data_IF_687072687179
#
_entry.id   IF_687072687179
#
_cell.length_a   1.000
_cell.length_b   1.000
_cell.length_c   1.000
_cell.angle_alpha   90.00
_cell.angle_beta   90.00
_cell.angle_gamma   90.00
#
_symmetry.space_group_name_H-M   'P 1'
#
loop_
_entity.id
_entity.type
_entity.pdbx_description
1 polymer ?
#
# COMPACT_ATOMS: atom_id res chain seq x y z
N UNK A 1 -24.75 -47.79 -22.41
CA UNK A 1 -23.52 -47.90 -21.64
C UNK A 1 -22.50 -46.37 -21.56
N UNK A 2 -22.57 -45.85 -20.25
CA UNK A 2 -21.64 -44.53 -19.79
C UNK A 2 -21.39 -44.25 -20.85
N UNK A 3 -21.38 -42.92 -21.06
CA UNK A 3 -20.92 -41.83 -21.28
C UNK A 3 -20.21 -41.14 -19.83
N UNK A 4 -18.39 -40.88 -20.18
CA UNK A 4 -17.91 -40.34 -19.13
C UNK A 4 -17.84 -38.71 -18.75
N UNK A 5 -18.46 -38.20 -17.96
CA UNK A 5 -18.81 -37.04 -17.83
C UNK A 5 -17.30 -36.86 -17.21
N UNK A 6 -16.25 -36.06 -17.29
CA UNK A 6 -15.50 -35.55 -16.81
C UNK A 6 -15.97 -34.76 -16.09
N UNK A 7 -16.05 -34.46 -14.99
CA UNK A 7 -16.27 -33.59 -13.69
C UNK A 7 -15.37 -32.13 -13.75
N UNK A 8 -15.96 -31.18 -13.90
CA UNK A 8 -15.30 -30.30 -13.54
C UNK A 8 -15.14 -29.98 -12.24
N UNK A 9 -13.87 -30.15 -11.71
CA UNK A 9 -13.69 -30.10 -10.16
C UNK A 9 -13.50 -28.28 -9.84
N UNK A 10 -14.52 -27.84 -9.40
CA UNK A 10 -14.76 -26.49 -9.21
C UNK A 10 -14.07 -26.74 -7.67
N UNK A 11 -12.86 -25.71 -7.67
CA UNK A 11 -11.89 -25.90 -6.40
C UNK A 11 -13.14 -24.49 -5.60
N UNK A 12 -14.05 -24.64 -5.06
CA UNK A 12 -14.66 -24.04 -3.84
C UNK A 12 -14.15 -23.50 -3.01
N UNK A 13 -12.76 -22.16 -3.03
CA UNK A 13 -12.09 -21.36 -2.14
C UNK A 13 -12.81 -21.55 -1.27
N UNK A 14 -13.32 -22.10 -0.02
CA UNK A 14 -13.75 -21.53 0.98
C UNK A 14 -13.22 -20.67 2.13
N UNK A 15 -13.32 -19.51 1.82
CA UNK A 15 -12.71 -18.57 3.06
C UNK A 15 -13.55 -19.05 3.98
N UNK A 16 -12.57 -19.80 4.68
CA UNK A 16 -12.70 -19.81 6.35
C UNK A 16 -12.51 -18.55 7.12
N UNK A 17 -13.67 -17.50 7.35
CA UNK A 17 -13.40 -16.62 7.91
C UNK A 17 -13.04 -16.95 9.31
N UNK A 18 -11.55 -16.68 9.41
CA UNK A 18 -11.18 -16.70 11.23
C UNK A 18 -11.43 -15.78 11.81
N UNK A 19 -12.49 -15.25 12.44
CA UNK A 19 -12.37 -14.12 12.40
C UNK A 19 -11.53 -14.45 14.28
N UNK A 20 -10.50 -14.48 13.82
CA UNK A 20 -9.42 -13.41 15.00
C UNK A 20 -9.94 -12.42 15.08
N UNK A 21 -10.39 -11.85 16.40
CA UNK A 21 -10.87 -10.49 16.59
C UNK A 21 -9.17 -9.78 17.48
N UNK A 22 -8.81 -9.29 15.74
CA UNK A 22 -7.65 -8.68 15.94
C UNK A 22 -8.43 -7.09 16.35
N UNK A 23 -7.53 -6.23 17.50
CA UNK A 23 -8.41 -5.15 17.72
C UNK A 23 -7.93 -4.13 16.64
N UNK A 24 -9.37 -3.87 16.49
CA UNK A 24 -9.89 -3.09 15.29
C UNK A 24 -9.19 -1.70 15.38
N UNK A 25 -8.71 -1.58 13.76
CA UNK A 25 -8.67 0.06 13.45
C UNK A 25 -9.34 0.66 13.91
N UNK A 26 -10.28 0.48 14.67
CA UNK A 26 -11.00 2.06 15.62
C UNK A 26 -10.74 1.91 17.24
N UNK A 27 -9.61 2.62 17.28
CA UNK A 27 -9.30 3.12 18.35
C UNK A 27 -9.99 2.82 19.69
N UNK A 28 -10.17 2.07 20.86
CA UNK A 28 -11.30 2.49 21.91
C UNK A 28 -9.78 3.93 22.50
N UNK A 29 -10.93 4.60 23.15
CA UNK A 29 -10.16 6.12 23.31
C UNK A 29 -9.39 5.91 24.45
N UNK A 30 -7.59 6.11 24.21
CA UNK A 30 -6.71 6.79 24.93
C UNK A 30 -7.12 7.87 24.73
N UNK A 31 -7.10 8.31 26.13
CA UNK A 31 -7.24 10.12 26.82
C UNK A 31 -5.90 10.86 25.93
N UNK A 32 -6.55 11.43 24.87
CA UNK A 32 -6.39 12.79 24.34
C UNK A 32 -7.25 13.94 25.18
N UNK A 33 -7.08 14.73 26.07
CA UNK A 33 -7.92 15.35 27.04
C UNK A 33 -8.87 16.28 26.21
N UNK A 34 -9.72 17.44 26.84
CA UNK A 34 -10.55 18.10 25.96
C UNK A 34 -9.57 19.65 25.42
N UNK A 35 -9.52 19.09 24.04
CA UNK A 35 -8.69 19.95 23.86
C UNK A 35 -8.73 20.00 21.78
N UNK A 36 -9.49 21.22 21.31
CA UNK A 36 -9.16 21.10 19.83
C UNK A 36 -8.75 20.08 19.11
N UNK A 37 -9.91 19.70 18.35
CA UNK A 37 -10.27 18.84 17.41
C UNK A 37 -8.77 18.64 16.09
N UNK A 38 -7.75 17.77 16.23
CA UNK A 38 -6.88 17.72 15.62
C UNK A 38 -7.30 17.30 14.12
N UNK A 39 -6.74 17.71 13.00
CA UNK A 39 -7.25 17.22 11.52
C UNK A 39 -7.36 15.88 11.70
N UNK A 40 -8.05 14.91 11.32
CA UNK A 40 -7.39 13.67 10.61
C UNK A 40 -6.63 13.68 10.11
N UNK A 41 -5.73 12.82 9.99
CA UNK A 41 -4.40 12.28 9.43
C UNK A 41 -4.67 12.28 7.66
N UNK A 42 -3.73 12.47 6.94
CA UNK A 42 -4.41 12.57 5.38
C UNK A 42 -4.51 10.92 5.00
N UNK A 43 -4.08 10.00 5.45
CA UNK A 43 -4.76 8.78 5.35
C UNK A 43 -5.97 8.32 6.23
N UNK A 44 -6.33 8.84 7.29
CA UNK A 44 -7.54 8.91 7.91
C UNK A 44 -8.77 9.25 7.41
N UNK A 45 -8.48 10.34 6.30
CA UNK A 45 -9.20 11.17 5.63
C UNK A 45 -9.73 10.22 4.47
N UNK A 46 -8.75 9.78 3.48
CA UNK A 46 -8.88 9.15 2.21
C UNK A 46 -9.65 7.93 2.59
N UNK A 47 -9.60 6.95 3.74
CA UNK A 47 -10.12 5.83 3.83
C UNK A 47 -11.69 6.28 4.56
N UNK A 48 -11.93 7.36 4.86
CA UNK A 48 -13.23 7.77 4.90
C UNK A 48 -14.15 7.95 4.18
N UNK A 49 -13.37 8.78 2.58
CA UNK A 49 -13.73 9.13 1.77
C UNK A 49 -14.11 8.23 0.45
N UNK A 50 -13.07 6.82 0.85
CA UNK A 50 -13.57 6.10 -0.24
C UNK A 50 -14.50 4.84 -0.38
N UNK A 51 -15.22 4.76 -1.12
CA UNK A 51 -16.18 3.25 -1.45
C UNK A 51 -16.55 2.52 -0.30
N UNK A 52 -17.26 1.95 0.30
CA UNK A 52 -17.33 1.00 1.17
C UNK A 52 -16.59 -0.49 1.15
N UNK A 53 -16.61 -0.84 -0.74
CA UNK A 53 -15.60 -1.66 -1.17
C UNK A 53 -14.20 -1.44 -1.06
N UNK A 54 -13.60 -0.16 -1.50
CA UNK A 54 -12.23 0.09 -1.29
C UNK A 54 -11.60 0.13 -0.06
N UNK A 55 -12.77 0.50 0.99
CA UNK A 55 -12.53 0.67 2.27
C UNK A 55 -11.71 -0.55 3.19
N UNK A 56 -12.99 -1.55 2.57
CA UNK A 56 -12.90 -3.12 3.08
C UNK A 56 -11.53 -3.02 2.42
N UNK A 57 -11.09 -3.29 1.33
CA UNK A 57 -9.64 -3.75 0.74
C UNK A 57 -8.18 -2.73 1.40
N UNK A 58 -8.75 -1.57 1.89
CA UNK A 58 -7.66 -0.76 2.58
C UNK A 58 -7.55 -1.27 4.06
N UNK A 59 -8.65 -1.79 4.49
CA UNK A 59 -8.36 -2.92 6.21
C UNK A 59 -8.19 -3.63 6.01
N UNK A 60 -7.95 -4.69 4.84
CA UNK A 60 -7.34 -5.77 4.91
C UNK A 60 -5.69 -5.77 4.79
N UNK A 61 -5.61 -4.56 3.63
CA UNK A 61 -4.34 -4.15 3.13
C UNK A 61 -3.72 -3.66 4.42
N UNK A 62 -4.12 -3.10 5.60
CA UNK A 62 -3.87 -2.34 6.73
C UNK A 62 -3.51 -4.26 7.65
N UNK A 63 -4.08 -5.20 8.00
CA UNK A 63 -3.84 -6.60 8.74
C UNK A 63 -2.61 -7.07 8.01
N UNK A 64 -2.82 -7.39 6.61
CA UNK A 64 -1.42 -7.86 5.96
C UNK A 64 0.29 -7.11 6.25
N UNK A 65 -0.14 -5.80 6.63
CA UNK A 65 1.14 -5.31 6.75
C UNK A 65 1.19 -5.22 8.39
N UNK A 66 0.29 -5.53 9.24
CA UNK A 66 0.47 -5.76 10.39
C UNK A 66 1.30 -7.62 10.41
N UNK A 67 0.70 -8.43 9.82
CA UNK A 67 1.14 -9.82 9.51
C UNK A 67 2.52 -9.86 9.13
N UNK A 68 2.99 -8.84 7.89
CA UNK A 68 3.97 -8.85 7.44
C UNK A 68 5.36 -8.52 8.53
N UNK A 69 4.82 -7.45 8.81
CA UNK A 69 5.49 -6.72 10.09
C UNK A 69 6.24 -7.89 11.19
N UNK A 70 5.15 -8.42 11.51
CA UNK A 70 4.77 -9.21 12.92
C UNK A 70 5.49 -11.02 12.32
N UNK A 71 5.85 -11.11 11.00
CA UNK A 71 6.46 -12.41 10.36
C UNK A 71 8.27 -11.68 10.02
N UNK A 72 8.62 -10.92 10.45
CA UNK A 72 10.14 -9.90 9.65
C UNK A 72 10.07 -9.94 11.00
N UNK A 73 9.65 -9.69 12.13
CA UNK A 73 10.04 -9.52 13.42
C UNK A 73 10.66 -10.53 14.28
N UNK A 74 10.44 -11.62 13.86
CA UNK A 74 11.05 -13.29 14.69
C UNK A 74 12.20 -13.17 14.60
N UNK A 75 12.83 -13.83 15.32
CA UNK A 75 14.38 -14.40 15.44
C UNK A 75 14.62 -15.18 14.01
N UNK A 76 13.85 -16.16 13.48
CA UNK A 76 13.74 -16.46 12.21
C UNK A 76 12.75 -16.31 11.18
N UNK A 77 12.51 -15.51 10.33
CA UNK A 77 11.82 -15.04 9.70
C UNK A 77 11.58 -16.07 8.93
N UNK A 78 9.99 -16.50 8.46
CA UNK A 78 10.04 -17.25 7.35
C UNK A 78 9.37 -16.69 6.04
N UNK A 79 10.67 -16.62 5.29
CA UNK A 79 10.96 -15.85 3.97
C UNK A 79 9.89 -16.63 3.19
N UNK A 80 9.51 -17.64 2.96
CA UNK A 80 8.13 -17.32 1.79
C UNK A 80 7.03 -17.19 2.23
N UNK A 81 6.52 -17.01 3.99
CA UNK A 81 5.25 -16.69 4.51
C UNK A 81 4.98 -15.19 4.21
N UNK A 82 6.52 -14.33 4.43
CA UNK A 82 6.79 -13.00 4.06
C UNK A 82 6.84 -12.51 3.04
N UNK A 83 6.84 -13.09 1.77
CA UNK A 83 6.89 -12.93 0.24
C UNK A 83 5.16 -13.70 -0.37
N UNK A 84 4.66 -14.41 0.48
CA UNK A 84 3.26 -14.38 0.24
C UNK A 84 2.63 -13.26 0.45
N UNK A 85 2.48 -12.87 1.84
CA UNK A 85 2.18 -11.61 2.65
C UNK A 85 2.29 -10.78 1.87
N UNK A 86 3.45 -10.03 1.01
CA UNK A 86 3.43 -8.78 0.41
C UNK A 86 3.04 -8.75 -0.77
N UNK A 87 2.79 -10.16 -1.42
CA UNK A 87 2.24 -10.26 -2.98
C UNK A 87 0.77 -10.15 -3.09
N UNK A 88 -0.20 -10.64 -1.87
CA UNK A 88 -1.22 -10.17 -1.34
C UNK A 88 -1.25 -8.29 -1.19
N UNK A 89 -0.72 -7.89 -0.33
CA UNK A 89 -0.31 -6.41 -0.09
C UNK A 89 -0.45 -5.83 -1.45
N UNK A 90 0.33 -6.09 -2.48
CA UNK A 90 0.41 -5.65 -3.66
C UNK A 90 -0.57 -5.40 -4.69
N UNK A 91 -1.38 -6.65 -4.36
CA UNK A 91 -2.56 -6.72 -5.77
C UNK A 91 -3.73 -6.05 -4.88
N UNK A 92 -3.84 -6.03 -3.16
CA UNK A 92 -4.72 -5.36 -2.70
C UNK A 92 -4.40 -3.94 -3.29
N UNK A 93 -3.45 -3.57 -3.02
CA UNK A 93 -2.40 -1.92 -3.50
C UNK A 93 -3.05 -1.48 -5.06
N UNK A 94 -2.76 -2.56 -5.93
CA UNK A 94 -3.21 -2.43 -7.61
C UNK A 94 -4.95 -1.85 -7.69
N UNK A 95 -5.52 -3.42 -6.73
CA UNK A 95 -6.71 -2.92 -6.87
C UNK A 95 -7.39 -1.54 -6.26
N UNK A 96 -6.84 -1.07 -4.92
CA UNK A 96 -7.11 0.33 -4.64
C UNK A 96 -6.47 1.23 -5.39
N UNK A 97 -5.48 1.58 -6.37
CA UNK A 97 -4.77 2.20 -6.89
C UNK A 97 -5.67 2.14 -7.93
N UNK A 98 -6.56 0.94 -8.44
CA UNK A 98 -6.93 1.18 -9.58
C UNK A 98 -8.38 1.83 -10.18
N UNK A 99 -9.17 1.90 -8.45
CA UNK A 99 -10.39 1.76 -8.05
C UNK A 99 -10.15 3.78 -7.98
N UNK A 100 -9.39 4.28 -7.14
CA UNK A 100 -8.94 5.94 -7.33
C UNK A 100 -8.58 6.52 -7.98
N UNK A 101 -8.06 5.72 -9.25
CA UNK A 101 -7.69 6.40 -10.76
C UNK A 101 -8.63 6.52 -11.31
N UNK A 102 -9.48 5.00 -11.88
CA UNK A 102 -10.96 5.73 -12.21
C UNK A 102 -11.65 6.47 -11.93
N UNK A 103 -12.00 6.64 -10.32
CA UNK A 103 -12.46 8.17 -10.16
C UNK A 103 -12.02 9.02 -10.35
N UNK A 104 -10.50 9.34 -10.41
CA UNK A 104 -9.80 10.83 -10.87
C UNK A 104 -10.27 11.05 -12.86
N UNK A 105 -10.27 10.32 -13.15
CA UNK A 105 -10.83 9.92 -14.63
C UNK A 105 -11.91 10.35 -14.63
N UNK A 106 -13.10 10.04 -14.01
CA UNK A 106 -14.61 10.65 -13.87
C UNK A 106 -14.40 12.20 -13.21
N UNK A 107 -13.81 12.10 -12.89
CA UNK A 107 -13.57 13.58 -11.57
C UNK A 107 -12.26 14.12 -11.55
N UNK A 108 -11.85 14.71 -12.65
CA UNK A 108 -10.25 15.36 -12.48
C UNK A 108 -9.95 15.96 -11.33
N UNK A 109 -11.16 16.77 -10.96
CA UNK A 109 -10.57 17.24 -10.18
C UNK A 109 -10.53 17.50 -8.51
N UNK A 110 -10.54 15.58 -8.52
CA UNK A 110 -10.24 14.34 -6.67
C UNK A 110 -9.15 14.19 -7.22
N UNK A 111 -8.00 14.83 -8.43
CA UNK A 111 -6.43 14.57 -8.28
C UNK A 111 -5.39 15.65 -7.35
N UNK A 112 -5.98 15.46 -6.29
CA UNK A 112 -5.66 16.47 -4.95
C UNK A 112 -4.09 16.32 -5.08
N UNK A 113 -3.05 17.36 -5.01
CA UNK A 113 -1.81 17.50 -4.41
C UNK A 113 -1.66 16.58 -3.07
N UNK A 114 -0.91 15.81 -3.11
CA UNK A 114 -0.86 14.77 -1.91
C UNK A 114 -0.18 16.62 -1.02
N UNK A 115 -0.62 16.40 0.16
CA UNK A 115 0.16 17.52 0.70
C UNK A 115 1.41 16.53 1.56
N UNK A 116 2.99 16.89 1.20
CA UNK A 116 4.08 16.14 1.42
C UNK A 116 4.42 16.15 2.76
N UNK A 117 3.99 15.30 3.84
CA UNK A 117 5.06 15.23 5.48
C UNK A 117 6.37 15.64 5.33
N UNK A 118 6.51 16.34 6.87
CA UNK A 118 8.10 17.04 7.19
C UNK A 118 8.87 15.80 5.96
N UNK A 119 10.23 16.14 5.49
CA UNK A 119 10.61 15.32 4.63
C UNK A 119 11.82 14.64 5.28
N UNK A 120 11.33 13.43 5.41
CA UNK A 120 12.22 12.23 5.98
C UNK A 120 13.59 12.08 5.42
N UNK A 121 14.94 11.99 5.80
CA UNK A 121 15.86 11.74 4.91
C UNK A 121 15.96 10.20 3.75
N UNK A 122 16.07 10.19 2.92
CA UNK A 122 15.91 9.26 1.95
C UNK A 122 17.87 9.05 1.59
N UNK A 123 17.96 7.71 1.42
CA UNK A 123 19.28 7.01 0.50
C UNK A 123 19.11 8.18 -0.78
N UNK A 124 20.04 8.43 -1.39
CA UNK A 124 20.41 8.93 -3.08
C UNK A 124 19.51 7.98 -3.81
N UNK A 125 19.18 6.72 -3.61
CA UNK A 125 18.54 5.59 -4.26
C UNK A 125 17.60 6.00 -4.00
N UNK A 126 16.20 5.80 -3.27
CA UNK A 126 15.18 6.22 -3.04
C UNK A 126 15.09 7.65 -3.59
N UNK A 127 15.83 8.70 -3.26
CA UNK A 127 15.43 10.13 -3.58
C UNK A 127 15.34 10.23 -5.46
N UNK A 128 15.79 9.42 -5.83
CA UNK A 128 16.15 9.03 -7.51
C UNK A 128 15.08 8.55 -8.14
N UNK A 129 14.39 7.48 -7.41
CA UNK A 129 12.96 6.95 -7.71
C UNK A 129 11.93 7.57 -7.57
N UNK A 130 11.84 8.61 -6.19
CA UNK A 130 11.32 9.38 -5.48
C UNK A 130 10.72 10.56 -6.63
N UNK A 131 11.90 11.02 -7.42
CA UNK A 131 12.05 12.34 -8.19
C UNK A 131 11.54 12.01 -9.18
N UNK A 132 11.42 10.37 -10.00
CA UNK A 132 10.96 9.65 -10.92
C UNK A 132 9.29 9.81 -10.79
N UNK A 133 9.01 9.59 -9.79
CA UNK A 133 7.44 9.13 -9.66
C UNK A 133 7.19 10.45 -9.41
N UNK A 134 7.69 11.60 -8.63
CA UNK A 134 7.32 12.64 -9.21
C UNK A 134 6.64 13.56 -10.05
N UNK A 135 7.96 13.46 -11.54
CA UNK A 135 7.92 13.94 -12.71
C UNK A 135 6.76 13.24 -13.28
N UNK A 136 6.65 11.76 -13.41
CA UNK A 136 5.56 10.93 -13.62
C UNK A 136 3.98 11.47 -12.94
N UNK A 137 3.66 11.99 -11.74
CA UNK A 137 2.58 12.62 -11.00
C UNK A 137 2.63 13.92 -11.47
N UNK A 138 3.94 15.24 -12.64
CA UNK A 138 3.61 16.25 -12.67
C UNK A 138 3.13 16.15 -14.04
N UNK A 139 4.00 15.14 -15.04
CA UNK A 139 2.65 15.04 -16.10
C UNK A 139 1.73 14.52 -16.36
N UNK A 140 1.60 13.68 -15.54
CA UNK A 140 0.20 13.05 -15.55
C UNK A 140 -0.75 14.59 -14.55
N UNK A 141 -0.77 15.61 -14.15
CA UNK A 141 -1.59 16.29 -13.67
C UNK A 141 -1.29 17.39 -14.92
N UNK A 142 -0.21 17.39 -15.39
CA UNK A 142 -0.46 18.44 -16.56
C UNK A 142 -1.50 18.08 -17.76
N UNK A 143 -1.50 17.04 -18.04
CA UNK A 143 -2.17 15.97 -19.13
C UNK A 143 -3.67 16.34 -18.38
N UNK A 144 -4.20 15.79 -17.59
CA UNK A 144 -5.36 16.71 -17.05
C UNK A 144 -5.85 17.67 -16.94
N UNK A 145 -4.99 18.35 -16.78
CA UNK A 145 -5.37 19.80 -16.86
C UNK A 145 -6.27 20.45 -18.52
N UNK A 146 -5.52 19.73 -19.44
CA UNK A 146 -5.95 19.69 -20.69
C UNK A 146 -6.98 20.30 -20.83
N UNK A 147 -8.20 20.91 -21.72
CA UNK A 147 -9.49 20.86 -22.35
C UNK A 147 -9.92 19.76 -22.90
N UNK A 148 -8.93 19.18 -23.62
CA UNK A 148 -9.22 17.26 -23.74
C UNK A 148 -8.50 16.46 -23.44
N UNK A 149 -8.30 16.07 -22.01
CA UNK A 149 -7.23 15.19 -21.42
C UNK A 149 -7.06 13.56 -22.49
N UNK A 150 -5.82 13.66 -22.76
CA UNK A 150 -5.89 12.18 -23.53
C UNK A 150 -5.37 11.53 -22.40
N UNK A 151 -6.26 10.12 -22.25
CA UNK A 151 -6.55 9.42 -21.47
C UNK A 151 -5.87 7.78 -21.21
N UNK A 152 -5.54 7.68 -22.63
CA UNK A 152 -4.40 6.57 -22.83
C UNK A 152 -3.58 7.18 -22.06
N UNK A 153 -2.91 8.30 -22.24
CA UNK A 153 -1.55 8.84 -22.01
C UNK A 153 -1.53 8.55 -20.47
N UNK A 154 -2.75 8.65 -19.68
CA UNK A 154 -2.73 9.04 -18.38
C UNK A 154 -2.52 7.24 -17.89
N UNK A 155 -3.49 6.89 -18.13
CA UNK A 155 -3.31 5.50 -18.23
C UNK A 155 -1.54 4.43 -17.94
N UNK A 156 -1.40 5.33 -18.85
CA UNK A 156 0.38 4.78 -19.41
C UNK A 156 1.51 5.49 -18.11
N UNK A 157 1.05 6.96 -17.78
CA UNK A 157 1.69 7.13 -16.98
C UNK A 157 1.22 6.55 -15.69
N UNK A 158 -0.02 6.54 -15.39
CA UNK A 158 -0.18 5.57 -13.92
C UNK A 158 0.62 4.10 -13.92
N UNK A 159 0.05 3.67 -15.10
CA UNK A 159 1.12 2.27 -14.89
C UNK A 159 2.05 2.59 -14.76
N UNK A 160 3.04 3.06 -15.24
CA UNK A 160 4.52 3.58 -15.11
C UNK A 160 4.81 3.67 -13.39
N UNK A 161 4.04 4.93 -12.85
CA UNK A 161 3.80 4.97 -11.45
C UNK A 161 4.00 3.86 -10.53
N UNK A 162 2.77 2.64 -10.64
CA UNK A 162 2.57 1.65 -10.20
C UNK A 162 4.07 0.87 -10.02
N UNK A 163 4.72 0.47 -11.69
CA UNK A 163 5.80 -0.72 -11.70
C UNK A 163 6.47 0.23 -10.79
N UNK A 164 7.14 1.29 -10.55
CA UNK A 164 8.11 1.56 -9.61
C UNK A 164 7.74 1.69 -8.55
N UNK A 165 6.61 2.11 -8.30
CA UNK A 165 6.11 1.99 -6.82
C UNK A 165 6.77 0.14 -6.67
N UNK A 166 6.48 -1.00 -7.15
CA UNK A 166 5.95 -2.18 -6.74
C UNK A 166 7.34 -3.02 -7.17
N UNK A 167 8.51 -2.32 -7.82
CA UNK A 167 9.50 -2.71 -8.06
C UNK A 167 10.03 -2.08 -6.61
N UNK A 168 10.59 -0.88 -6.39
CA UNK A 168 10.79 -0.34 -5.27
C UNK A 168 10.67 -1.19 -3.97
N UNK A 169 9.28 -1.53 -4.12
CA UNK A 169 9.26 -2.23 -2.63
C UNK A 169 9.07 -4.05 -2.76
N UNK A 170 9.10 -4.13 -3.70
CA UNK A 170 10.06 -5.53 -3.97
C UNK A 170 11.67 -5.33 -3.28
N UNK A 171 12.39 -4.59 -3.47
CA UNK A 171 13.81 -4.76 -3.48
C UNK A 171 14.06 -4.32 -1.75
N UNK A 172 13.17 -3.86 -1.66
CA UNK A 172 13.19 -3.18 0.12
C UNK A 172 12.81 -4.64 0.63
N UNK A 173 11.54 -5.37 0.52
CA UNK A 173 11.18 -6.95 1.33
C UNK A 173 12.49 -7.68 1.21
N UNK A 174 13.42 -7.40 -0.07
CA UNK A 174 14.53 -8.46 -0.33
C UNK A 174 15.64 -8.22 0.48
N UNK A 175 15.91 -6.59 0.21
CA UNK A 175 16.89 -6.17 1.51
C UNK A 175 16.46 -6.46 2.97
N UNK A 176 14.89 -6.67 3.37
CA UNK A 176 14.62 -7.04 4.85
C UNK A 176 14.78 -8.30 4.95
N UNK A 177 14.74 -9.37 4.03
CA UNK A 177 14.88 -10.73 3.84
C UNK A 177 16.49 -11.08 4.10
N UNK A 178 17.19 -10.28 3.31
CA UNK A 178 18.69 -10.52 3.71
C UNK A 178 19.13 -10.38 4.98
N UNK A 179 18.63 -9.08 5.39
CA UNK A 179 19.46 -8.54 6.79
C UNK A 179 18.45 -8.52 7.80
N UNK A 180 17.45 -9.42 8.45
CA UNK A 180 16.21 -9.12 9.63
C UNK A 180 16.74 -8.79 10.57
N UNK A 181 17.69 -8.63 11.17
CA UNK A 181 18.02 -8.48 12.47
C UNK A 181 18.10 -6.59 12.34
N UNK A 182 18.83 -5.92 11.06
CA UNK A 182 18.77 -4.64 10.67
C UNK A 182 17.51 -3.91 10.66
N UNK A 183 16.79 -4.61 10.53
CA UNK A 183 14.59 -4.29 10.29
C UNK A 183 14.29 -4.86 11.61
N UNK A 184 14.38 -5.72 12.47
CA UNK A 184 13.82 -6.07 13.50
C UNK A 184 12.93 -4.69 14.42
N UNK A 185 13.84 -3.66 14.60
CA UNK A 185 13.02 -3.10 15.04
C UNK A 185 12.57 -1.61 14.45
N UNK A 186 13.09 -2.17 12.80
CA UNK A 186 12.30 -0.60 12.29
C UNK A 186 10.74 -0.91 12.26
N UNK A 187 10.65 1.00 12.77
CA UNK A 187 9.01 0.83 12.26
C UNK A 187 8.18 0.38 11.25
N UNK A 188 8.34 0.01 10.09
CA UNK A 188 7.79 -1.28 9.67
C UNK A 188 7.96 -1.21 7.79
N UNK A 189 7.48 -2.12 7.17
CA UNK A 189 7.15 -1.92 5.85
C UNK A 189 6.22 -0.80 5.23
N UNK A 190 6.93 0.06 4.95
CA UNK A 190 6.51 1.47 4.78
C UNK A 190 7.29 2.50 4.78
N UNK A 191 7.15 4.41 4.10
CA UNK A 191 8.04 4.96 3.87
C UNK A 191 9.37 5.15 5.31
N UNK A 192 10.78 4.33 4.73
CA UNK A 192 11.83 5.55 5.29
C UNK A 192 12.01 5.70 6.77
N UNK A 193 12.79 4.13 7.63
CA UNK A 193 13.61 4.68 8.86
C UNK A 193 14.82 3.01 8.12
N UNK A 194 15.57 3.53 8.28
CA UNK A 194 16.66 3.08 8.39
C UNK A 194 16.77 3.47 9.61
N UNK A 195 16.98 2.89 11.25
CA UNK A 195 17.33 3.44 12.09
C UNK A 195 19.06 3.84 11.99
N UNK A 196 19.20 5.03 12.31
CA UNK A 196 20.19 5.53 12.54
C UNK A 196 21.17 4.47 13.61
N UNK A 197 22.46 4.80 13.30
CA UNK A 197 23.57 3.65 13.84
C UNK A 197 23.41 3.87 15.52
N UNK A 198 23.60 2.98 16.25
CA UNK A 198 23.47 2.45 17.54
C UNK A 198 24.36 3.67 18.12
N UNK A 199 23.40 4.89 18.59
CA UNK A 199 24.84 6.15 19.58
C UNK A 199 25.66 5.22 20.44
N UNK A 200 26.56 5.52 19.93
CA UNK A 200 28.00 5.02 21.18
C UNK A 200 27.95 5.86 22.04
#
# INVERSE_FOLDING_TARGET
>A
MKKKILAAAILVLVFAGSAMAAPGWGGKGGKCGPGGGMPMGFGQQMWQDSAPEVRAKMDERAKLHIDLRAELQKDIPNKAKARDIHEKIQKLGREIEAAQFEEILKDPSKFKARATGPRHEFSPEDRATLEEIRKLHSEMRTELQKETPNKAKIRDLHTKIQKIKNDRDNARLEEMLKNPEAFKNSRGYGWGCKNGQPQQ
#
